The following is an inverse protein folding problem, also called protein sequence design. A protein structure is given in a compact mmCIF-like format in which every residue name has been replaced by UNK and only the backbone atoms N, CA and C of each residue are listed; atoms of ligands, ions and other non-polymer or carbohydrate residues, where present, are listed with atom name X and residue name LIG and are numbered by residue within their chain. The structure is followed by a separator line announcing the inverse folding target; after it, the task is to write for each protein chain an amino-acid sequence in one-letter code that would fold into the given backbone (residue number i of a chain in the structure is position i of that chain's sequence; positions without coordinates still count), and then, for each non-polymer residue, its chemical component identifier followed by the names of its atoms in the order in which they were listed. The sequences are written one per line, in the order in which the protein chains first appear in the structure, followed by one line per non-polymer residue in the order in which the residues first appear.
data_IF_589984933785
#
_entry.id   IF_589984933785
#
_cell.length_a   1.000
_cell.length_b   1.000
_cell.length_c   1.000
_cell.angle_alpha   90.00
_cell.angle_beta   90.00
_cell.angle_gamma   90.00
#
_symmetry.space_group_name_H-M   'P 1'
#
loop_
_entity.id
_entity.type
_entity.pdbx_description
1 polymer ?
#
# COMPACT_ATOMS: atom_id res chain seq x y z
N UNK A 1 -1.87 -8.10 -48.06
CA UNK A 1 -0.74 -8.50 -47.17
C UNK A 1 -1.35 -8.02 -45.33
N UNK A 2 -1.65 -8.62 -44.43
CA UNK A 2 -2.36 -8.54 -43.57
C UNK A 2 -2.05 -7.23 -42.36
N UNK A 3 -3.28 -6.50 -41.76
CA UNK A 3 -3.12 -5.41 -40.78
C UNK A 3 -2.77 -6.29 -39.03
N UNK A 4 -1.72 -5.49 -38.70
CA UNK A 4 -1.33 -5.82 -37.28
C UNK A 4 -0.42 -5.13 -36.99
N UNK A 5 -0.36 -3.67 -36.28
CA UNK A 5 0.61 -3.22 -35.30
C UNK A 5 -0.24 -2.79 -33.93
N UNK A 6 -0.67 -3.84 -33.14
CA UNK A 6 -1.53 -3.48 -31.72
C UNK A 6 -0.12 -2.85 -31.02
N UNK A 7 -0.73 -1.75 -30.78
CA UNK A 7 0.11 -0.92 -29.34
C UNK A 7 0.28 -2.34 -28.46
N UNK A 8 1.33 -2.12 -28.00
CA UNK A 8 1.61 -3.30 -27.10
C UNK A 8 1.40 -2.10 -25.89
N UNK A 9 0.53 -3.08 -25.14
CA UNK A 9 -0.20 -2.53 -23.98
C UNK A 9 0.33 -3.40 -22.66
N UNK A 10 1.55 -2.26 -22.55
CA UNK A 10 2.14 -2.31 -21.41
C UNK A 10 1.57 -2.27 -19.99
N UNK A 11 1.49 -2.80 -19.73
CA UNK A 11 0.99 -3.79 -18.29
C UNK A 11 0.90 -2.40 -17.57
N UNK A 12 -0.09 -1.61 -17.13
CA UNK A 12 -0.14 -1.19 -15.96
C UNK A 12 0.05 -2.03 -14.90
N UNK A 13 1.57 -2.59 -14.87
CA UNK A 13 1.67 -2.90 -13.27
C UNK A 13 1.32 -2.21 -12.43
N UNK A 14 0.33 -2.30 -11.73
CA UNK A 14 -0.45 -1.74 -10.53
C UNK A 14 0.33 -1.89 -9.45
N UNK A 15 1.58 -1.04 -9.08
CA UNK A 15 2.48 -0.96 -8.43
C UNK A 15 1.70 -1.15 -7.15
N UNK A 16 1.18 -2.20 -6.49
CA UNK A 16 0.59 -2.62 -5.29
C UNK A 16 1.56 -2.33 -4.36
N UNK A 17 2.33 -1.68 -3.72
CA UNK A 17 3.31 -1.65 -2.76
C UNK A 17 2.65 -3.29 -1.62
N UNK A 18 2.97 -4.24 -2.27
CA UNK A 18 3.35 -5.50 -1.26
C UNK A 18 4.67 -5.32 -1.03
N UNK A 19 5.30 -4.14 -0.13
CA UNK A 19 6.33 -3.56 0.39
C UNK A 19 6.30 -4.52 2.05
N UNK A 20 5.95 -5.93 1.63
CA UNK A 20 6.64 -6.11 2.88
C UNK A 20 7.91 -6.00 3.21
N UNK A 21 8.35 -4.42 3.66
CA UNK A 21 9.36 -4.17 4.06
C UNK A 21 9.77 -4.50 5.26
N UNK A 22 10.74 -4.74 5.53
CA UNK A 22 11.20 -5.77 6.65
C UNK A 22 10.57 -5.31 8.07
N UNK A 23 10.20 -6.00 9.06
CA UNK A 23 9.39 -5.29 10.38
C UNK A 23 9.71 -4.40 11.28
N UNK A 24 11.04 -4.20 10.94
CA UNK A 24 11.55 -3.23 11.69
C UNK A 24 11.41 -2.37 11.39
N UNK A 25 10.16 -1.43 11.99
CA UNK A 25 10.25 0.44 11.16
C UNK A 25 8.94 0.55 11.31
N UNK A 26 8.05 -0.57 11.23
CA UNK A 26 6.11 -0.73 11.10
C UNK A 26 5.87 -0.21 12.44
N UNK A 27 4.99 0.66 12.57
CA UNK A 27 3.88 0.90 13.75
C UNK A 27 3.12 0.13 13.51
N UNK A 28 2.82 -0.07 14.88
CA UNK A 28 1.19 -0.84 14.99
C UNK A 28 0.42 0.07 15.26
N UNK A 29 -0.93 0.52 14.57
CA UNK A 29 -2.10 0.90 14.59
C UNK A 29 -3.48 -0.05 15.45
N UNK A 30 -4.38 0.33 15.79
CA UNK A 30 -5.40 -0.05 15.64
C UNK A 30 -6.38 0.96 15.94
N UNK A 31 -7.68 0.20 15.14
CA UNK A 31 -8.89 1.12 15.00
C UNK A 31 -10.10 0.28 15.64
N UNK A 32 -11.66 0.30 16.00
CA UNK A 32 -12.75 -0.39 16.21
C UNK A 32 -12.09 -2.27 16.06
N UNK A 33 -10.92 -2.25 17.26
CA UNK A 33 -10.49 -3.86 17.72
C UNK A 33 -9.93 -4.31 16.11
N UNK A 34 -9.64 -3.83 15.30
CA UNK A 34 -9.00 -4.09 14.49
C UNK A 34 -7.10 -3.38 14.46
N UNK A 35 -6.09 -4.34 14.26
CA UNK A 35 -4.98 -4.20 14.36
C UNK A 35 -4.29 -4.19 12.86
N UNK A 36 -3.11 -2.83 12.12
CA UNK A 36 -2.47 -2.94 11.15
C UNK A 36 -1.05 -2.31 11.74
N UNK A 37 -0.03 -3.34 10.70
CA UNK A 37 1.26 -2.44 10.55
C UNK A 37 1.38 -1.58 9.45
N UNK A 38 2.11 -1.11 9.92
CA UNK A 38 2.10 1.08 8.33
C UNK A 38 2.91 1.15 9.02
N UNK A 39 3.34 1.94 7.42
CA UNK A 39 4.87 2.51 7.76
C UNK A 39 4.70 3.75 8.37
N UNK A 40 5.70 4.30 9.25
CA UNK A 40 5.41 5.70 10.45
C UNK A 40 4.67 6.78 9.28
N UNK A 41 5.37 7.16 8.09
CA UNK A 41 4.69 7.91 7.38
C UNK A 41 3.24 7.75 7.03
N UNK A 42 2.58 6.96 7.10
CA UNK A 42 1.18 6.63 6.59
C UNK A 42 0.79 6.78 8.14
N UNK A 43 0.93 6.86 9.03
CA UNK A 43 0.79 6.66 10.80
C UNK A 43 -0.35 8.04 10.62
N UNK A 44 0.41 9.07 10.15
CA UNK A 44 -0.38 10.68 10.58
C UNK A 44 -1.89 10.41 9.79
N UNK A 45 -1.86 9.83 8.75
CA UNK A 45 -2.80 9.33 7.48
C UNK A 45 -4.01 8.83 8.18
N UNK A 46 -3.55 7.48 8.75
CA UNK A 46 -4.25 6.65 9.56
C UNK A 46 -4.57 7.60 10.74
N UNK A 47 -4.06 8.40 11.38
CA UNK A 47 -4.23 8.98 12.49
C UNK A 47 -5.61 10.12 12.43
N UNK A 48 -5.77 10.67 10.99
CA UNK A 48 -6.70 11.39 10.45
C UNK A 48 -7.48 11.02 10.33
N UNK A 49 -7.58 9.45 10.15
CA UNK A 49 -9.00 8.55 10.07
C UNK A 49 -9.58 7.93 11.04
N UNK A 50 -8.73 8.16 12.24
CA UNK A 50 -9.40 7.88 13.92
C UNK A 50 -8.65 6.27 14.31
N UNK A 51 -7.44 6.14 13.65
CA UNK A 51 -6.42 5.55 13.99
C UNK A 51 -5.98 5.69 15.24
N UNK A 52 -5.20 4.77 16.08
CA UNK A 52 -4.34 5.17 17.59
C UNK A 52 -3.25 4.11 16.94
N UNK A 53 -2.07 4.94 17.24
CA UNK A 53 -0.46 4.16 17.32
C UNK A 53 -0.91 3.62 19.04
N UNK A 54 -0.13 2.45 18.92
CA UNK A 54 0.86 2.05 20.32
C UNK A 54 1.80 2.49 20.88
#
# INVERSE_FOLDING_TARGET
MARKDTPDEVAQQEVIPDESAPEEGLVRIWKHGESLWVHPTCVEAHKNQGWKSV
#
